data_IF_040910095666
#
_entry.id   IF_040910095666
#
_cell.length_a   1.000
_cell.length_b   1.000
_cell.length_c   1.000
_cell.angle_alpha   90.00
_cell.angle_beta   90.00
_cell.angle_gamma   90.00
#
_symmetry.space_group_name_H-M   'P 1'
#
loop_
_entity.id
_entity.type
_entity.pdbx_description
1 polymer ?
#
# COMPACT_ATOMS: atom_id res chain seq x y z
N UNK A 1 14.02 18.66 16.26
CA UNK A 1 12.66 18.22 17.18
C UNK A 1 11.19 18.41 15.86
N UNK A 2 10.85 16.89 16.12
CA UNK A 2 9.99 16.57 15.26
C UNK A 2 9.34 16.06 16.01
N UNK A 3 7.62 16.97 15.61
CA UNK A 3 6.42 16.42 16.90
C UNK A 3 5.63 15.56 16.09
N UNK A 4 5.85 13.95 16.70
CA UNK A 4 4.72 13.18 16.42
C UNK A 4 3.45 13.52 16.75
N UNK A 5 2.77 13.26 15.80
CA UNK A 5 1.36 13.09 15.32
C UNK A 5 1.03 11.46 15.58
N UNK A 6 0.03 11.44 16.81
CA UNK A 6 -0.50 10.17 17.00
C UNK A 6 -2.26 10.31 16.06
N UNK A 7 -2.15 9.52 15.46
CA UNK A 7 -3.64 8.89 14.95
C UNK A 7 -4.15 8.18 15.72
N UNK A 8 -4.97 8.13 16.41
CA UNK A 8 -5.93 7.19 16.97
C UNK A 8 -6.89 6.91 16.44
N UNK A 9 -7.03 5.79 16.31
CA UNK A 9 -8.25 5.23 15.24
C UNK A 9 -9.42 4.82 15.82
N UNK A 10 -10.39 5.47 16.24
CA UNK A 10 -11.37 5.70 16.79
C UNK A 10 -12.50 5.21 15.77
N UNK A 11 -13.08 3.90 17.07
CA UNK A 11 -14.41 3.02 16.01
C UNK A 11 -15.79 4.31 16.01
N UNK A 12 -16.29 4.00 14.69
CA UNK A 12 -17.75 4.49 14.19
C UNK A 12 -18.64 3.57 14.93
N UNK A 13 -19.32 3.17 15.42
CA UNK A 13 -20.51 1.98 15.66
C UNK A 13 -21.44 2.67 14.36
N UNK A 14 -21.92 2.49 13.59
CA UNK A 14 -23.15 2.23 13.01
C UNK A 14 -23.15 1.47 11.87
N UNK A 15 -23.45 0.31 11.68
CA UNK A 15 -22.99 -0.69 10.18
C UNK A 15 -24.80 0.17 9.53
N UNK A 16 -24.55 0.86 8.62
CA UNK A 16 -25.98 1.29 7.80
C UNK A 16 -25.36 0.85 6.22
N UNK A 17 -25.30 0.19 5.29
CA UNK A 17 -25.19 1.03 3.55
C UNK A 17 -26.39 1.42 3.04
N UNK A 18 -25.63 2.55 2.44
CA UNK A 18 -26.55 3.52 1.82
C UNK A 18 -26.41 4.96 2.06
N UNK A 19 -26.54 5.51 0.76
CA UNK A 19 -26.89 7.23 0.50
C UNK A 19 -28.44 7.31 0.80
N UNK A 20 -28.64 8.07 1.66
CA UNK A 20 -29.82 9.30 1.89
C UNK A 20 -29.42 10.86 1.43
N UNK A 21 -30.23 10.79 0.14
CA UNK A 21 -30.61 12.12 -0.40
C UNK A 21 -32.10 12.34 0.00
N UNK A 22 -32.68 12.84 0.85
CA UNK A 22 -34.07 13.90 0.59
C UNK A 22 -34.31 14.62 0.48
N UNK A 23 -34.38 14.89 -1.25
CA UNK A 23 -35.44 16.08 -1.39
C UNK A 23 -36.96 15.78 -1.80
N UNK A 24 -37.73 16.18 -0.79
CA UNK A 24 -39.33 16.67 -1.05
C UNK A 24 -40.31 15.63 -1.85
N UNK A 25 -41.08 14.85 -1.23
CA UNK A 25 -42.77 15.44 -1.43
C UNK A 25 -43.59 14.20 -1.99
N UNK A 26 -44.28 13.98 -1.64
CA UNK A 26 -45.63 13.35 -2.34
C UNK A 26 -45.79 12.58 -3.11
N UNK A 27 -47.16 11.46 -2.58
CA UNK A 27 -48.03 10.38 -2.63
C UNK A 27 -47.66 8.51 -3.32
N UNK A 28 -48.02 8.18 -2.51
CA UNK A 28 -48.63 6.69 -2.64
C UNK A 28 -49.29 6.44 -4.30
N UNK A 29 -49.29 5.41 -4.75
CA UNK A 29 -50.65 4.34 -5.38
C UNK A 29 -49.82 3.23 -6.12
N UNK A 30 -49.76 1.99 -5.52
CA UNK A 30 -49.70 0.87 -6.06
C UNK A 30 -50.74 0.54 -7.36
N UNK A 31 -49.98 0.00 -8.62
CA UNK A 31 -50.90 -0.81 -9.76
C UNK A 31 -49.92 -1.85 -9.98
N UNK A 32 -49.77 -2.72 -10.29
CA UNK A 32 -49.58 -4.19 -11.03
C UNK A 32 -50.48 -3.93 -12.46
N UNK A 33 -49.14 -3.79 -13.27
CA UNK A 33 -49.24 -3.94 -15.00
C UNK A 33 -48.45 -4.59 -15.64
N UNK A 34 -48.20 -6.05 -16.27
CA UNK A 34 -46.91 -6.47 -17.00
C UNK A 34 -46.41 -5.98 -18.13
N UNK A 35 -45.44 -6.28 -18.64
CA UNK A 35 -44.52 -5.86 -19.27
C UNK A 35 -45.14 -5.76 -20.60
N UNK A 36 -44.48 -4.54 -21.66
CA UNK A 36 -43.90 -5.64 -23.12
C UNK A 36 -42.19 -4.38 -22.86
N UNK A 37 -41.26 -4.92 -23.32
CA UNK A 37 -39.77 -4.42 -23.27
C UNK A 37 -39.94 -3.05 -24.24
N UNK A 38 -39.06 -2.35 -24.33
CA UNK A 38 -38.39 -1.27 -24.65
C UNK A 38 -37.11 -1.19 -24.95
N UNK A 39 -36.73 -1.77 -25.92
CA UNK A 39 -35.68 -1.78 -26.88
C UNK A 39 -34.79 -0.32 -26.08
N UNK A 40 -33.38 -0.28 -25.83
CA UNK A 40 -32.37 0.94 -25.70
C UNK A 40 -31.62 0.92 -24.41
N UNK A 41 -30.91 1.11 -24.36
CA UNK A 41 -29.77 1.99 -23.85
C UNK A 41 -29.22 0.81 -22.47
N UNK A 42 -28.53 -0.21 -23.02
CA UNK A 42 -27.52 -0.30 -21.74
C UNK A 42 -26.51 0.81 -21.82
N UNK A 43 -26.45 1.20 -20.79
CA UNK A 43 -25.66 2.51 -20.20
C UNK A 43 -24.55 1.30 -20.08
N UNK A 44 -23.83 1.10 -21.41
CA UNK A 44 -22.09 0.16 -20.90
C UNK A 44 -21.27 0.67 -19.79
N UNK A 45 -21.11 -0.32 -19.10
CA UNK A 45 -20.51 0.22 -17.85
C UNK A 45 -19.15 0.03 -18.24
N UNK A 46 -18.93 1.32 -18.67
CA UNK A 46 -17.31 1.40 -19.03
C UNK A 46 -16.45 0.96 -17.40
N UNK A 47 -16.74 -0.27 -16.91
CA UNK A 47 -15.02 -0.38 -16.02
C UNK A 47 -13.61 -0.13 -16.87
N UNK A 48 -13.85 0.88 -16.55
CA UNK A 48 -11.97 1.54 -16.99
C UNK A 48 -11.21 0.95 -16.19
N UNK A 49 -10.90 -0.71 -16.49
CA UNK A 49 -9.85 -1.38 -15.28
C UNK A 49 -8.76 -0.29 -16.02
N UNK A 50 -8.04 0.19 -14.91
CA UNK A 50 -6.94 1.46 -14.98
C UNK A 50 -5.80 0.81 -15.09
N UNK A 51 -5.09 -0.07 -15.96
CA UNK A 51 -3.78 -0.32 -16.13
C UNK A 51 -3.08 -0.10 -15.07
N UNK A 52 -2.16 -0.68 -14.37
CA UNK A 52 -1.05 -0.72 -13.56
C UNK A 52 -0.15 -1.32 -14.48
N UNK A 53 0.66 -0.63 -14.26
CA UNK A 53 2.26 -1.03 -14.63
C UNK A 53 3.31 -1.01 -13.68
N UNK A 54 4.00 -2.14 -13.19
CA UNK A 54 5.48 -1.87 -12.69
C UNK A 54 6.60 -1.79 -13.68
N UNK A 55 7.76 -0.72 -12.60
CA UNK A 55 8.90 -0.54 -13.86
C UNK A 55 9.47 0.27 -12.56
N UNK A 56 11.12 0.26 -12.68
CA UNK A 56 12.14 0.38 -12.24
C UNK A 56 12.18 2.02 -12.35
N UNK A 57 12.53 2.84 -11.15
CA UNK A 57 13.04 4.32 -11.45
C UNK A 57 13.99 4.58 -11.92
N UNK A 58 13.96 5.89 -12.49
CA UNK A 58 14.63 6.81 -13.32
C UNK A 58 15.11 7.86 -12.33
N UNK A 59 16.40 7.97 -12.39
CA UNK A 59 16.87 9.82 -11.57
C UNK A 59 16.11 10.54 -12.13
N UNK A 60 14.76 10.57 -12.99
CA UNK A 60 13.99 11.73 -12.81
C UNK A 60 12.58 11.88 -11.84
N UNK A 61 12.77 10.36 -11.04
CA UNK A 61 11.50 9.71 -10.62
C UNK A 61 11.38 10.23 -8.97
N UNK A 62 13.19 10.74 -8.67
CA UNK A 62 13.16 11.23 -7.31
C UNK A 62 12.43 11.99 -6.60
N UNK A 63 11.61 13.20 -6.87
CA UNK A 63 10.89 14.14 -6.15
C UNK A 63 9.64 13.54 -6.17
N UNK A 64 9.33 12.05 -6.80
CA UNK A 64 7.78 12.28 -7.17
C UNK A 64 8.09 11.31 -6.00
N UNK A 65 8.65 10.16 -5.81
CA UNK A 65 8.89 9.23 -4.75
C UNK A 65 9.09 10.00 -3.34
N UNK A 66 9.81 10.82 -3.15
CA UNK A 66 9.54 11.73 -2.22
C UNK A 66 8.60 12.40 -1.95
N UNK A 67 7.74 12.79 -2.93
CA UNK A 67 6.61 13.28 -2.39
C UNK A 67 5.79 12.09 -1.67
N UNK A 68 5.70 10.93 -2.22
CA UNK A 68 4.77 10.09 -1.98
C UNK A 68 5.18 9.29 -0.60
N UNK A 69 6.91 9.28 -0.11
CA UNK A 69 6.49 8.74 1.08
C UNK A 69 6.88 9.92 2.08
N UNK A 70 7.19 11.01 1.67
CA UNK A 70 6.26 12.04 2.78
C UNK A 70 5.51 12.20 3.30
N UNK A 71 4.22 11.54 2.44
CA UNK A 71 2.99 11.66 2.92
C UNK A 71 2.27 10.09 4.38
N UNK A 72 3.26 9.28 3.95
CA UNK A 72 3.65 8.50 5.26
C UNK A 72 4.81 8.78 6.44
N UNK A 73 5.71 10.00 6.00
CA UNK A 73 6.67 9.80 6.92
C UNK A 73 7.56 8.69 6.59
N UNK A 74 7.74 8.08 5.84
CA UNK A 74 8.57 7.26 5.68
C UNK A 74 10.29 7.77 4.98
N UNK A 75 11.08 7.20 5.27
CA UNK A 75 12.40 7.12 4.91
C UNK A 75 12.44 6.47 3.40
N UNK A 76 13.51 7.12 2.77
CA UNK A 76 14.25 6.59 1.76
C UNK A 76 15.15 7.49 0.89
N UNK A 77 15.83 8.76 2.26
CA UNK A 77 16.74 9.61 1.39
C UNK A 77 17.54 8.83 1.23
N UNK A 78 18.19 8.04 2.45
CA UNK A 78 19.70 7.54 1.66
C UNK A 78 19.79 6.33 1.15
N UNK A 79 18.67 5.98 -0.17
CA UNK A 79 18.37 4.84 -0.96
C UNK A 79 18.73 5.59 -2.38
N UNK A 80 19.54 4.74 -3.18
CA UNK A 80 19.49 5.18 -4.46
C UNK A 80 18.44 5.12 -4.72
N UNK A 81 18.18 6.32 -6.08
CA UNK A 81 16.56 6.28 -6.98
C UNK A 81 16.51 4.86 -7.61
N UNK A 82 17.80 4.10 -7.69
CA UNK A 82 17.66 2.79 -8.69
C UNK A 82 17.10 1.56 -7.73
N UNK A 83 16.82 1.98 -6.63
CA UNK A 83 16.70 0.75 -6.03
C UNK A 83 14.65 0.62 -5.53
N UNK A 84 14.29 1.56 -6.24
CA UNK A 84 12.44 1.74 -6.76
C UNK A 84 11.70 1.51 -7.54
N UNK A 85 11.02 0.29 -7.11
CA UNK A 85 10.37 0.26 -8.30
C UNK A 85 8.65 1.03 -8.22
N UNK A 86 8.15 1.58 -9.26
CA UNK A 86 6.87 2.27 -9.27
C UNK A 86 5.96 1.41 -9.91
N UNK A 87 4.73 2.17 -9.43
CA UNK A 87 3.70 1.55 -9.41
C UNK A 87 2.96 3.08 -10.34
N UNK A 88 2.65 2.21 -11.98
CA UNK A 88 2.29 3.59 -12.65
C UNK A 88 0.80 3.28 -13.33
N UNK A 89 -0.04 4.34 -13.37
CA UNK A 89 -1.43 4.46 -13.85
C UNK A 89 -1.58 5.47 -14.83
N UNK A 90 -1.61 5.25 -16.17
CA UNK A 90 -0.83 6.06 -16.73
C UNK A 90 0.51 6.96 -16.81
N UNK A 91 0.54 7.80 -16.95
CA UNK A 91 1.99 8.47 -16.44
C UNK A 91 2.10 8.95 -15.01
N UNK A 92 1.38 8.72 -14.28
CA UNK A 92 1.29 9.07 -12.70
C UNK A 92 1.84 7.35 -11.95
N UNK A 93 3.50 8.25 -10.90
CA UNK A 93 3.48 7.54 -10.02
C UNK A 93 2.47 7.56 -8.59
N UNK A 94 1.83 6.65 -8.60
CA UNK A 94 0.28 6.01 -8.03
C UNK A 94 1.01 4.90 -6.60
N UNK A 95 2.32 4.59 -6.90
CA UNK A 95 2.89 3.54 -6.32
C UNK A 95 4.54 3.33 -5.98
N UNK A 96 5.10 3.18 -4.71
CA UNK A 96 6.33 2.46 -4.70
C UNK A 96 7.14 1.38 -3.28
N UNK A 97 7.96 0.69 -4.13
CA UNK A 97 8.59 0.05 -3.25
C UNK A 97 10.21 0.31 -3.12
N UNK A 98 11.41 0.13 -2.25
CA UNK A 98 12.69 -0.06 -2.32
C UNK A 98 12.62 -1.60 -2.51
N UNK A 99 14.00 -1.99 -2.98
CA UNK A 99 13.71 -3.39 -2.51
C UNK A 99 15.81 -2.75 -2.44
N UNK A 100 16.06 -3.59 -1.46
CA UNK A 100 17.24 -2.78 -0.53
C UNK A 100 18.23 -4.49 -0.51
N UNK A 101 19.58 -4.70 -1.13
CA UNK A 101 20.17 -5.63 -1.05
C UNK A 101 21.97 -5.33 -0.61
N UNK A 102 21.94 -5.32 0.57
CA UNK A 102 23.03 -4.71 1.25
C UNK A 102 23.65 -6.41 1.68
N UNK A 103 23.61 -6.16 2.89
CA UNK A 103 23.78 -7.42 3.87
C UNK A 103 22.91 -8.10 4.14
N UNK A 104 21.61 -7.63 3.79
CA UNK A 104 20.71 -8.58 3.82
C UNK A 104 19.54 -8.24 2.23
N UNK A 105 18.52 -8.88 2.20
CA UNK A 105 17.63 -8.42 1.04
C UNK A 105 16.38 -7.75 1.83
N UNK A 106 16.08 -6.95 1.56
CA UNK A 106 14.68 -6.38 2.36
C UNK A 106 13.86 -5.47 1.37
N UNK A 107 12.75 -5.29 1.92
CA UNK A 107 11.58 -4.86 1.18
C UNK A 107 11.36 -3.32 2.32
N UNK A 108 11.61 -2.07 1.84
CA UNK A 108 11.88 -0.96 1.85
C UNK A 108 11.04 0.15 1.47
N UNK A 109 10.63 0.93 2.43
CA UNK A 109 9.50 2.17 1.95
C UNK A 109 7.94 1.90 0.88
N UNK A 110 7.48 1.10 1.21
CA UNK A 110 6.48 0.46 1.12
C UNK A 110 5.61 1.85 0.46
N UNK A 111 4.78 2.32 -0.19
CA UNK A 111 3.85 3.24 -0.15
C UNK A 111 3.18 3.50 -1.54
N UNK A 112 1.74 3.71 -1.30
CA UNK A 112 0.72 3.65 -2.60
C UNK A 112 -0.06 4.87 -1.83
N UNK A 113 -0.26 5.59 -2.83
CA UNK A 113 -0.99 7.12 -3.19
C UNK A 113 -2.39 7.05 -2.69
N UNK A 114 -3.24 8.13 -1.82
CA UNK A 114 -3.66 7.12 -0.44
C UNK A 114 -5.48 7.08 -1.88
N UNK A 115 -5.27 7.94 -2.71
CA UNK A 115 -6.85 7.69 -3.66
C UNK A 115 -6.42 6.13 -4.44
N UNK A 116 -5.61 5.54 -4.41
CA UNK A 116 -5.15 4.28 -4.89
C UNK A 116 -4.66 2.74 -4.12
N UNK A 117 -5.28 3.34 -2.61
CA UNK A 117 -5.33 2.54 -2.09
C UNK A 117 -6.47 1.35 -2.25
N UNK A 118 -6.10 0.04 -1.70
CA UNK A 118 -7.20 -0.93 -1.43
C UNK A 118 -7.76 -1.66 -2.77
N UNK A 119 -6.88 -1.25 -3.95
CA UNK A 119 -6.45 -1.64 -5.45
C UNK A 119 -5.79 -2.81 -5.83
N UNK A 120 -4.67 -2.96 -4.99
CA UNK A 120 -4.06 -4.14 -4.66
C UNK A 120 -2.30 -3.99 -5.12
N UNK A 121 -2.25 -2.60 -5.51
CA UNK A 121 -1.07 -1.93 -6.09
C UNK A 121 0.13 -2.25 -4.47
N UNK A 122 -0.32 -2.16 -3.42
CA UNK A 122 0.99 -2.52 -2.20
C UNK A 122 1.59 -4.14 -2.88
N UNK A 123 0.84 -5.11 -3.15
CA UNK A 123 0.93 -6.30 -3.18
C UNK A 123 1.48 -6.62 -4.48
N UNK A 124 0.99 -6.02 -5.17
CA UNK A 124 1.88 -5.56 -6.51
C UNK A 124 3.18 -5.70 -6.63
N UNK A 125 3.21 -4.47 -5.90
CA UNK A 125 4.36 -3.90 -5.72
C UNK A 125 5.50 -4.79 -4.92
N UNK A 126 5.47 -5.53 -3.51
CA UNK A 126 6.13 -6.32 -2.84
C UNK A 126 6.20 -7.52 -3.59
N UNK A 127 5.30 -8.12 -4.35
CA UNK A 127 5.74 -9.63 -5.15
C UNK A 127 6.39 -8.95 -6.41
N UNK A 128 6.56 -7.84 -6.71
CA UNK A 128 7.72 -7.61 -8.02
C UNK A 128 9.00 -7.15 -7.55
N UNK A 129 9.19 -6.81 -6.10
CA UNK A 129 10.52 -6.77 -5.68
C UNK A 129 10.95 -7.98 -4.86
N UNK A 130 9.71 -9.15 -4.64
CA UNK A 130 10.11 -10.11 -4.42
C UNK A 130 10.41 -11.14 -5.48
N UNK A 131 10.23 -10.90 -6.94
CA UNK A 131 10.58 -11.25 -7.96
C UNK A 131 12.08 -11.38 -7.98
N UNK A 132 12.71 -10.11 -8.31
CA UNK A 132 14.13 -9.73 -8.52
C UNK A 132 15.09 -10.25 -7.10
N UNK A 133 14.55 -10.71 -5.92
CA UNK A 133 15.59 -11.26 -4.94
C UNK A 133 16.23 -12.77 -5.51
N UNK A 134 17.61 -12.66 -5.08
CA UNK A 134 18.60 -13.84 -5.35
C UNK A 134 18.72 -14.58 -4.05
N UNK A 135 18.26 -14.45 -2.98
CA UNK A 135 18.48 -14.57 -1.68
C UNK A 135 17.32 -15.80 -1.47
N UNK A 136 17.36 -16.75 -0.24
CA UNK A 136 16.36 -17.33 0.49
C UNK A 136 15.45 -16.83 1.49
N UNK A 137 15.83 -15.19 1.33
CA UNK A 137 15.12 -14.98 2.97
C UNK A 137 14.99 -13.38 2.47
N UNK A 138 14.11 -12.80 2.11
CA UNK A 138 13.36 -11.20 2.16
C UNK A 138 12.31 -10.67 3.49
N UNK A 139 13.91 -9.40 4.19
CA UNK A 139 13.14 -9.19 5.17
C UNK A 139 12.63 -7.98 5.16
N UNK A 140 11.60 -7.68 5.93
CA UNK A 140 10.90 -6.49 6.17
C UNK A 140 10.93 -5.97 7.61
N UNK A 141 10.65 -4.48 7.86
CA UNK A 141 10.50 -3.99 9.22
C UNK A 141 9.27 -3.05 9.47
N UNK A 142 8.43 -3.36 10.01
CA UNK A 142 7.17 -2.48 9.89
C UNK A 142 5.89 -2.65 11.08
N UNK A 143 5.32 -1.49 10.94
CA UNK A 143 4.02 -1.66 11.65
C UNK A 143 2.66 -2.38 10.84
N UNK A 144 2.81 -2.54 9.62
CA UNK A 144 1.92 -2.73 9.26
C UNK A 144 1.81 -4.05 9.00
N UNK A 145 1.91 -5.34 10.00
CA UNK A 145 2.02 -6.90 9.89
C UNK A 145 1.25 -7.84 9.20
N UNK A 146 -0.44 -7.43 9.25
CA UNK A 146 -1.36 -7.86 8.19
C UNK A 146 -1.38 -7.48 7.16
N UNK A 147 -0.73 -6.53 6.74
CA UNK A 147 -0.15 -6.30 5.13
C UNK A 147 0.46 -7.13 4.82
N UNK A 148 1.74 -7.59 5.15
CA UNK A 148 2.74 -8.52 4.58
C UNK A 148 2.79 -10.00 4.91
N UNK A 149 1.99 -10.00 5.99
CA UNK A 149 1.23 -11.26 5.96
C UNK A 149 -0.24 -11.84 5.19
N UNK A 150 -0.62 -11.20 4.65
CA UNK A 150 -1.00 -11.09 2.92
C UNK A 150 -0.45 -11.35 1.95
N UNK A 151 0.99 -10.94 2.06
CA UNK A 151 2.00 -10.90 1.08
C UNK A 151 3.32 -12.16 0.89
N UNK A 152 2.56 -12.96 1.79
CA UNK A 152 3.55 -14.08 2.48
C UNK A 152 4.54 -14.27 3.38
N UNK A 153 4.73 -12.96 3.94
CA UNK A 153 5.86 -12.73 4.97
C UNK A 153 5.12 -13.24 6.49
N UNK A 154 6.00 -13.89 6.85
CA UNK A 154 5.63 -14.45 8.64
C UNK A 154 6.49 -13.37 9.66
N UNK A 155 6.02 -13.04 10.58
CA UNK A 155 6.84 -12.38 11.91
C UNK A 155 7.56 -13.41 12.38
N UNK A 156 8.43 -12.86 12.59
CA UNK A 156 10.13 -13.79 13.73
C UNK A 156 9.99 -12.40 14.57
N UNK A 157 10.87 -13.11 15.77
CA UNK A 157 11.56 -12.62 16.64
C UNK A 157 12.84 -12.90 16.97
N UNK A 158 13.48 -13.98 16.06
CA UNK A 158 15.04 -13.78 15.65
C UNK A 158 15.17 -13.73 13.69
N UNK A 159 16.28 -13.77 13.24
CA UNK A 159 17.00 -12.31 13.79
C UNK A 159 16.02 -11.39 14.44
N UNK A 160 16.75 -10.55 15.11
CA UNK A 160 16.15 -9.49 16.01
C UNK A 160 16.33 -8.09 14.89
N UNK A 161 15.81 -6.81 15.25
CA UNK A 161 15.61 -5.96 14.55
C UNK A 161 17.26 -4.83 14.44
N UNK A 162 17.64 -5.41 15.55
CA UNK A 162 19.30 -4.88 15.95
C UNK A 162 20.16 -6.21 15.07
N UNK A 163 19.72 -6.91 15.38
CA UNK A 163 20.66 -7.71 13.81
C UNK A 163 20.68 -7.99 12.43
N UNK A 164 20.05 -7.11 12.07
CA UNK A 164 19.23 -7.10 10.68
C UNK A 164 19.66 -5.31 10.27
N UNK A 165 19.57 -4.17 10.85
CA UNK A 165 19.28 -3.49 10.59
C UNK A 165 20.28 -2.40 11.70
N UNK A 166 21.51 -1.59 11.44
CA UNK A 166 22.50 -0.92 11.72
C UNK A 166 21.77 0.62 12.83
N UNK A 167 20.86 0.71 11.83
CA UNK A 167 19.88 2.22 12.46
C UNK A 167 19.43 1.43 13.71
N UNK A 168 18.36 0.25 13.93
CA UNK A 168 18.03 0.05 14.72
C UNK A 168 19.47 -0.41 15.85
N UNK A 169 20.07 -0.87 15.65
CA UNK A 169 21.12 -0.72 16.86
C UNK A 169 21.85 -0.07 17.50
N UNK A 170 21.67 1.48 16.70
CA UNK A 170 22.19 2.47 17.26
C UNK A 170 20.67 3.05 18.08
N UNK A 171 19.46 2.55 18.16
CA UNK A 171 18.22 3.66 17.95
C UNK A 171 18.26 3.73 19.58
N UNK A 172 17.90 4.63 20.30
CA UNK A 172 17.09 5.05 21.17
C UNK A 172 15.98 4.50 22.02
N UNK A 173 15.62 4.23 20.69
CA UNK A 173 13.83 3.82 20.73
C UNK A 173 13.20 2.44 20.72
N UNK A 174 14.23 1.53 20.02
CA UNK A 174 14.36 0.29 20.19
C UNK A 174 13.38 -0.10 21.51
N UNK A 175 13.13 -0.39 22.71
CA UNK A 175 12.95 -0.80 23.04
C UNK A 175 11.19 -0.75 23.28
N UNK A 176 10.92 0.70 22.78
CA UNK A 176 9.70 1.38 22.43
C UNK A 176 9.11 0.96 20.99
N UNK A 177 9.68 0.33 20.24
CA UNK A 177 9.39 0.38 18.99
C UNK A 177 8.73 -0.15 18.74
N UNK A 178 7.65 -0.41 18.14
CA UNK A 178 6.23 -1.08 17.28
C UNK A 178 6.32 -1.80 16.40
N UNK A 179 7.42 -1.49 15.73
CA UNK A 179 7.70 -1.90 14.50
C UNK A 179 8.24 -3.97 14.49
N UNK A 180 7.42 -4.72 13.90
CA UNK A 180 8.00 -5.83 13.82
C UNK A 180 9.26 -6.17 12.86
N UNK A 181 9.92 -7.72 12.96
CA UNK A 181 10.55 -8.29 12.05
C UNK A 181 9.77 -9.03 11.33
N UNK A 182 9.66 -9.34 9.80
CA UNK A 182 9.04 -9.88 8.58
C UNK A 182 9.80 -10.48 7.87
N UNK A 183 9.82 -11.67 7.68
CA UNK A 183 9.95 -12.37 6.72
C UNK A 183 9.47 -13.37 5.40
N UNK A 184 9.82 -13.06 4.44
CA UNK A 184 9.69 -13.99 2.99
C UNK A 184 10.72 -14.97 2.85
N UNK A 185 10.53 -16.10 2.59
CA UNK A 185 11.00 -16.94 2.22
C UNK A 185 11.00 -17.49 0.64
N UNK A 186 11.82 -17.67 -0.06
CA UNK A 186 12.17 -18.31 -1.34
C UNK A 186 11.26 -20.24 -1.33
N UNK A 187 10.11 -20.47 -1.94
CA UNK A 187 10.13 -21.89 -1.86
C UNK A 187 10.90 -22.61 -2.80
#
# INVERSE_FOLDING_TARGET
MRRIVFLVEGRLKAGINGFVFIIGGWYLQHLFIENPSPQGQDSEIMHLTQDITVCQAAAGDRAAIDSLLSTYFLDGQDLDTGDFLLARVDDKIVGTVAFVRDYIEEVHSVAVHPSFRNKGIGALLVSSALNLSLGSEVYARTTATSFFRKSGFIEVTSPSREELWDDCACCEYLENCSQHVMVWRRE
#
